data_IF_408903729907
#
_entry.id   IF_408903729907
#
_cell.length_a   1.000
_cell.length_b   1.000
_cell.length_c   1.000
_cell.angle_alpha   90.00
_cell.angle_beta   90.00
_cell.angle_gamma   90.00
#
_symmetry.space_group_name_H-M   'P 1'
#
loop_
_entity.id
_entity.type
_entity.pdbx_description
1 polymer ?
#
# COMPACT_ATOMS: atom_id res chain seq x y z
N UNK A 1 -6.45 1.48 31.77
CA UNK A 1 -7.45 1.43 32.59
C UNK A 1 -7.76 0.01 32.84
N UNK A 2 -7.79 -0.65 32.03
CA UNK A 2 -7.16 -2.55 32.10
C UNK A 2 -6.12 -3.21 32.35
N UNK A 3 -5.11 -2.27 32.93
CA UNK A 3 -3.64 -3.42 33.02
C UNK A 3 -3.04 -3.17 35.12
N UNK A 4 -4.27 -2.31 35.49
CA UNK A 4 -4.07 -2.35 36.93
C UNK A 4 -4.69 -3.08 37.32
N UNK A 5 -6.17 -3.90 36.72
CA UNK A 5 -7.53 -4.28 37.61
C UNK A 5 -7.41 -6.23 37.16
N UNK A 6 -6.62 -6.55 36.51
CA UNK A 6 -5.85 -8.06 36.37
C UNK A 6 -4.55 -8.33 36.44
N UNK A 7 -4.33 -9.38 37.13
CA UNK A 7 -2.81 -10.08 37.77
C UNK A 7 -2.32 -10.35 36.39
N UNK A 8 -2.66 -11.14 35.64
CA UNK A 8 -2.25 -10.73 34.16
C UNK A 8 -2.37 -9.77 33.14
N UNK A 9 -1.50 -9.50 32.44
CA UNK A 9 -1.95 -8.16 31.07
C UNK A 9 -3.42 -8.77 30.19
N UNK A 10 -3.77 -8.03 29.92
CA UNK A 10 -5.04 -8.52 29.03
C UNK A 10 -4.99 -8.43 27.50
N UNK A 11 -3.87 -8.91 26.77
CA UNK A 11 -3.42 -8.74 25.73
C UNK A 11 -4.57 -8.48 24.78
N UNK A 12 -5.96 -9.77 24.78
CA UNK A 12 -6.87 -9.60 23.85
C UNK A 12 -7.30 -8.72 23.90
N UNK A 13 -7.84 -7.91 25.09
CA UNK A 13 -8.59 -6.76 25.25
C UNK A 13 -7.89 -5.15 25.00
N UNK A 14 -6.43 -5.48 24.81
CA UNK A 14 -6.06 -4.18 24.77
C UNK A 14 -5.74 -3.99 22.90
N UNK A 15 -5.69 -5.49 22.23
CA UNK A 15 -5.80 -5.47 21.11
C UNK A 15 -7.24 -5.05 20.28
N UNK A 16 -7.88 -5.51 20.86
CA UNK A 16 -9.51 -4.89 20.66
C UNK A 16 -9.62 -4.07 20.83
N UNK A 17 -9.34 -2.82 21.55
CA UNK A 17 -9.80 -1.66 22.12
C UNK A 17 -8.74 -1.03 21.13
N UNK A 18 -7.41 -1.18 20.59
CA UNK A 18 -6.88 -0.15 20.02
C UNK A 18 -7.09 -0.78 18.32
N UNK A 19 -7.24 -2.00 18.05
CA UNK A 19 -7.54 -2.41 16.22
C UNK A 19 -8.58 -2.26 15.66
N UNK A 20 -9.91 -2.13 16.74
CA UNK A 20 -11.18 -2.24 16.42
C UNK A 20 -11.72 -0.72 16.95
N UNK A 21 -11.57 -0.59 18.22
CA UNK A 21 -12.41 0.63 18.60
C UNK A 21 -11.92 1.92 18.06
N UNK A 22 -10.43 1.79 18.34
CA UNK A 22 -9.37 2.90 18.18
C UNK A 22 -9.53 3.83 16.44
N UNK A 23 -8.62 2.26 15.88
CA UNK A 23 -7.97 2.08 14.69
C UNK A 23 -8.97 1.75 13.83
N UNK A 24 -9.80 0.65 14.10
CA UNK A 24 -10.94 -0.13 13.01
C UNK A 24 -11.88 1.18 12.49
N UNK A 25 -12.79 1.72 13.26
CA UNK A 25 -13.20 3.00 12.31
C UNK A 25 -12.70 3.44 11.38
N UNK A 26 -11.49 3.72 11.43
CA UNK A 26 -11.02 4.63 10.11
C UNK A 26 -10.05 3.69 8.96
N UNK A 27 -10.53 2.63 9.35
CA UNK A 27 -10.09 1.48 8.49
C UNK A 27 -10.82 1.00 7.29
N UNK A 28 -11.74 1.10 6.43
CA UNK A 28 -12.56 0.28 5.72
C UNK A 28 -12.12 -0.71 5.05
N UNK A 29 -11.14 -1.00 4.65
CA UNK A 29 -10.88 -2.09 3.55
C UNK A 29 -10.32 -3.33 4.76
N UNK A 30 -10.85 -4.33 4.33
CA UNK A 30 -10.18 -5.84 4.99
C UNK A 30 -8.91 -6.02 5.52
N UNK A 31 -8.16 -5.88 3.87
CA UNK A 31 -6.69 -6.32 3.78
C UNK A 31 -6.10 -5.18 5.30
N UNK A 32 -6.62 -3.78 5.19
CA UNK A 32 -5.71 -2.56 5.77
C UNK A 32 -5.85 -3.31 7.33
N UNK A 33 -6.96 -3.08 7.45
CA UNK A 33 -7.56 -4.08 8.78
C UNK A 33 -6.97 -5.19 9.36
N UNK A 34 -6.37 -6.04 8.29
CA UNK A 34 -5.87 -7.33 8.66
C UNK A 34 -4.02 -6.64 8.76
N UNK A 35 -3.86 -5.95 7.91
CA UNK A 35 -2.63 -5.14 7.91
C UNK A 35 -2.48 -4.44 9.89
N UNK A 36 -3.34 -3.74 10.04
CA UNK A 36 -3.14 -3.29 11.10
C UNK A 36 -3.17 -3.70 12.51
N UNK A 37 -4.11 -5.10 12.59
CA UNK A 37 -3.81 -6.10 13.60
C UNK A 37 -2.42 -7.23 13.40
N UNK A 38 -1.75 -7.49 12.22
CA UNK A 38 -0.40 -8.05 12.30
C UNK A 38 0.31 -7.10 12.66
N UNK A 39 0.48 -5.56 12.51
CA UNK A 39 1.20 -4.62 13.72
C UNK A 39 1.16 -4.74 14.71
N UNK A 40 -0.20 -4.52 14.78
CA UNK A 40 -0.38 -4.89 16.77
C UNK A 40 0.06 -5.69 17.01
N UNK A 41 0.39 -6.75 16.52
CA UNK A 41 0.68 -8.11 17.30
C UNK A 41 1.95 -7.98 17.51
N UNK A 42 2.79 -7.35 16.38
CA UNK A 42 3.88 -7.69 17.56
C UNK A 42 4.92 -6.50 18.56
N UNK A 43 3.46 -6.09 18.36
CA UNK A 43 3.87 -4.85 19.65
C UNK A 43 2.93 -4.87 21.26
N UNK A 44 1.81 -5.93 20.89
CA UNK A 44 0.98 -6.23 21.91
C UNK A 44 1.09 -8.41 22.32
N UNK A 45 2.36 -8.40 23.04
CA UNK A 45 2.69 -9.92 23.24
C UNK A 45 3.27 -10.21 24.24
N UNK A 46 3.56 -11.18 24.83
CA UNK A 46 3.87 -11.62 26.43
C UNK A 46 5.41 -11.55 26.32
N UNK A 47 5.67 -11.56 25.26
CA UNK A 47 7.39 -12.02 24.79
C UNK A 47 8.22 -10.24 25.25
N UNK A 48 7.22 -9.45 24.84
CA UNK A 48 7.76 -7.65 24.97
C UNK A 48 7.84 -7.84 26.83
N UNK A 49 7.23 -8.08 27.64
CA UNK A 49 6.97 -8.28 29.37
C UNK A 49 7.88 -9.05 29.81
N UNK A 50 8.07 -10.39 28.79
CA UNK A 50 9.22 -11.63 29.87
C UNK A 50 10.76 -11.28 29.28
N UNK A 51 10.98 -10.23 27.95
CA UNK A 51 12.36 -10.49 27.25
C UNK A 51 12.45 -8.95 27.73
N UNK A 52 13.81 -8.45 28.50
CA UNK A 52 13.77 -7.18 28.87
C UNK A 52 14.37 -6.53 27.63
N UNK A 53 14.63 -7.49 26.64
CA UNK A 53 15.64 -6.92 25.74
C UNK A 53 14.88 -7.53 24.16
N UNK A 54 13.45 -7.37 24.31
CA UNK A 54 12.78 -7.68 22.88
C UNK A 54 13.09 -6.19 21.49
N UNK A 55 13.20 -6.99 20.66
CA UNK A 55 13.65 -6.52 19.68
C UNK A 55 12.11 -6.03 18.51
N UNK A 56 12.08 -4.93 18.20
CA UNK A 56 11.24 -4.50 17.41
C UNK A 56 11.65 -4.77 15.79
N UNK A 57 12.60 -4.46 15.24
CA UNK A 57 13.47 -5.08 14.04
C UNK A 57 14.35 -5.82 13.97
N UNK A 58 14.77 -6.76 12.68
CA UNK A 58 15.59 -7.32 13.02
C UNK A 58 17.34 -7.04 13.34
N UNK A 59 17.37 -5.51 12.79
CA UNK A 59 18.49 -5.03 12.98
C UNK A 59 18.93 -4.69 14.40
N UNK A 60 17.85 -5.10 15.20
CA UNK A 60 17.64 -4.86 16.70
C UNK A 60 18.40 -3.69 17.35
N UNK A 61 18.34 -2.56 16.36
CA UNK A 61 18.48 -1.03 17.17
C UNK A 61 17.06 -0.58 17.53
N UNK A 62 16.08 -0.68 17.31
CA UNK A 62 14.94 -1.05 17.82
C UNK A 62 14.40 -2.03 18.99
N UNK A 63 14.88 -1.47 20.51
CA UNK A 63 14.17 -2.84 21.48
C UNK A 63 12.94 -2.20 22.82
N UNK A 64 12.80 -2.77 22.86
CA UNK A 64 12.03 -2.24 24.51
C UNK A 64 12.99 -1.39 25.54
N UNK A 65 12.85 -0.69 26.23
CA UNK A 65 13.70 0.86 26.83
C UNK A 65 13.49 -0.58 28.26
N UNK A 66 14.15 -0.25 29.18
CA UNK A 66 14.26 -0.97 30.47
C UNK A 66 12.85 0.41 31.20
N UNK A 67 12.48 -0.30 32.08
CA UNK A 67 11.61 0.27 33.31
C UNK A 67 12.32 1.60 33.91
N UNK A 68 12.59 2.61 33.03
CA UNK A 68 13.38 3.81 33.53
C UNK A 68 12.37 5.20 33.95
N UNK A 69 13.33 5.94 34.42
CA UNK A 69 12.14 7.29 34.59
C UNK A 69 12.11 8.17 33.59
N UNK A 70 11.95 8.94 33.28
CA UNK A 70 11.12 10.11 32.25
C UNK A 70 12.60 10.33 31.48
N UNK A 71 13.36 10.99 32.05
CA UNK A 71 14.62 11.20 31.69
C UNK A 71 15.34 10.15 30.60
N UNK A 72 15.43 9.05 31.21
CA UNK A 72 16.07 7.89 30.87
C UNK A 72 15.24 7.30 29.45
N UNK A 73 13.94 7.47 29.47
CA UNK A 73 13.39 7.31 27.78
C UNK A 73 13.56 8.33 27.17
N UNK A 74 13.46 9.69 27.72
CA UNK A 74 13.95 10.41 26.44
C UNK A 74 15.67 10.44 25.97
N UNK A 75 16.58 10.08 26.74
CA UNK A 75 17.81 10.02 26.05
C UNK A 75 17.76 8.84 25.38
N UNK A 76 17.21 7.76 25.66
CA UNK A 76 16.98 6.04 24.71
C UNK A 76 16.31 7.26 23.51
N UNK A 77 15.30 7.38 23.25
CA UNK A 77 14.50 7.93 21.93
C UNK A 77 15.61 8.62 21.66
N UNK A 78 16.85 9.75 21.88
CA UNK A 78 17.73 10.39 21.20
C UNK A 78 18.48 9.78 20.83
N UNK A 79 19.34 8.64 21.22
CA UNK A 79 20.41 7.63 21.52
C UNK A 79 19.50 6.81 19.81
N UNK A 80 18.01 6.44 19.09
CA UNK A 80 18.08 5.94 17.91
C UNK A 80 18.40 6.83 16.78
N UNK A 81 18.80 5.84 15.64
CA UNK A 81 19.25 6.08 14.68
C UNK A 81 17.70 7.69 13.84
N UNK A 82 18.60 8.95 13.47
CA UNK A 82 17.81 9.64 12.69
C UNK A 82 16.95 9.59 11.68
N UNK A 83 17.94 8.44 10.86
CA UNK A 83 17.48 8.00 9.46
C UNK A 83 16.71 6.21 10.27
N UNK A 84 15.66 6.04 9.77
CA UNK A 84 14.48 5.01 10.15
C UNK A 84 14.42 4.00 8.78
N UNK A 85 14.99 2.97 9.05
CA UNK A 85 14.89 1.67 8.20
C UNK A 85 13.49 1.12 8.03
N UNK A 86 13.07 0.92 6.77
CA UNK A 86 11.42 0.61 6.70
C UNK A 86 11.54 -0.94 7.33
N UNK A 87 12.44 -1.63 7.46
CA UNK A 87 12.71 -2.44 8.40
C UNK A 87 11.42 -2.61 10.25
N UNK A 88 11.30 -1.19 10.45
CA UNK A 88 10.90 -0.95 11.83
C UNK A 88 9.49 -1.02 11.60
N UNK A 89 9.14 -0.56 9.90
CA UNK A 89 7.22 -0.69 9.71
C UNK A 89 7.10 -1.77 8.77
N UNK A 90 7.80 -2.79 9.20
CA UNK A 90 7.77 -4.20 9.07
C UNK A 90 7.12 -4.18 7.37
N UNK A 91 8.50 -3.35 6.72
CA UNK A 91 8.63 -3.19 5.21
C UNK A 91 9.85 -3.10 4.66
N UNK A 92 9.73 -3.77 3.20
CA UNK A 92 10.98 -4.09 2.56
C UNK A 92 11.50 -2.70 2.14
N UNK A 93 13.32 -3.35 1.95
CA UNK A 93 14.23 -1.80 1.68
C UNK A 93 13.22 -1.45 0.29
N UNK A 94 12.72 -2.03 -0.39
CA UNK A 94 12.26 -1.45 -1.83
C UNK A 94 11.07 -0.49 -1.22
N UNK A 95 10.95 -0.03 -0.50
CA UNK A 95 10.31 1.11 -0.14
C UNK A 95 10.61 2.28 -0.09
N UNK A 96 12.69 2.35 0.19
CA UNK A 96 12.58 3.48 0.49
C UNK A 96 13.32 3.98 -1.47
N UNK A 97 13.34 2.98 -2.01
CA UNK A 97 13.38 3.21 -3.61
C UNK A 97 12.17 4.23 -4.22
N UNK A 98 11.33 3.32 -3.77
CA UNK A 98 9.50 3.89 -4.27
C UNK A 98 9.43 4.98 -3.72
N UNK A 99 9.99 5.44 -2.24
CA UNK A 99 9.97 6.78 -1.93
C UNK A 99 10.53 7.73 -2.34
N UNK A 100 11.53 7.49 -2.68
CA UNK A 100 13.02 8.63 -3.60
C UNK A 100 12.22 8.72 -4.75
N UNK A 101 11.49 7.27 -5.63
CA UNK A 101 10.90 7.80 -7.12
C UNK A 101 9.70 8.94 -6.85
N UNK A 102 9.08 8.74 -5.88
CA UNK A 102 8.20 9.94 -6.34
C UNK A 102 8.34 10.86 -5.94
N UNK A 103 9.49 11.03 -4.71
CA UNK A 103 10.14 12.36 -4.36
C UNK A 103 10.94 13.12 -5.66
N UNK A 104 11.37 12.28 -6.56
CA UNK A 104 12.10 12.95 -7.30
C UNK A 104 11.45 13.35 -8.71
N UNK A 105 10.36 12.38 -8.59
CA UNK A 105 8.75 12.84 -9.53
C UNK A 105 7.89 14.08 -9.28
N UNK A 106 7.73 14.21 -8.16
CA UNK A 106 7.29 15.37 -7.59
C UNK A 106 7.93 16.63 -7.79
N UNK A 107 9.43 16.77 -7.24
CA UNK A 107 10.41 17.34 -7.77
C UNK A 107 10.86 17.88 -8.93
N UNK A 108 10.34 17.46 -10.14
CA UNK A 108 10.70 17.21 -11.41
C UNK A 108 9.25 18.15 -11.60
N UNK A 109 8.11 17.53 -11.66
CA UNK A 109 7.05 18.58 -11.76
C UNK A 109 6.76 19.61 -11.46
N UNK A 110 7.20 19.76 -10.12
CA UNK A 110 7.46 21.10 -9.59
C UNK A 110 8.53 21.95 -10.26
N UNK A 111 9.14 21.21 -10.35
CA UNK A 111 10.09 22.22 -11.47
C UNK A 111 9.35 22.94 -12.36
N UNK A 112 8.83 22.03 -13.24
CA UNK A 112 8.94 21.94 -14.28
C UNK A 112 7.21 23.57 -14.75
N UNK A 113 6.50 23.32 -13.42
CA UNK A 113 5.44 23.76 -13.36
C UNK A 113 6.21 25.56 -12.74
N UNK A 114 7.00 25.15 -11.90
CA UNK A 114 8.09 26.72 -12.28
C UNK A 114 8.46 27.34 -13.54
N UNK A 115 9.28 26.54 -14.26
CA UNK A 115 9.55 27.08 -15.78
C UNK A 115 8.32 27.64 -15.87
N UNK A 116 8.30 29.37 -15.80
CA UNK A 116 6.80 29.78 -16.54
C UNK A 116 6.61 29.22 -18.12
N UNK A 117 5.76 29.12 -18.34
CA UNK A 117 5.43 28.27 -20.33
C UNK A 117 5.77 29.67 -20.79
N UNK A 118 7.50 29.37 -21.12
CA UNK A 118 8.21 29.88 -22.31
C UNK A 118 9.59 28.90 -22.06
N UNK A 119 8.85 28.11 -23.35
CA UNK A 119 9.78 26.39 -24.06
C UNK A 119 9.15 25.24 -24.29
N UNK A 120 8.40 25.20 -25.49
CA UNK A 120 7.87 24.32 -26.23
C UNK A 120 7.17 24.68 -26.74
N UNK A 121 7.46 24.58 -28.37
CA UNK A 121 6.96 24.03 -29.50
C UNK A 121 5.82 24.61 -30.18
N UNK A 122 5.77 26.14 -30.35
CA UNK A 122 4.88 26.43 -31.55
C UNK A 122 5.39 25.44 -32.74
N UNK A 123 4.56 24.38 -33.00
CA UNK A 123 4.88 23.72 -34.16
C UNK A 123 4.24 22.47 -34.37
N UNK A 124 3.72 21.85 -34.77
CA UNK A 124 2.92 20.91 -35.28
C UNK A 124 2.75 19.35 -34.15
N UNK A 125 1.99 19.85 -33.28
CA UNK A 125 1.81 19.14 -31.86
C UNK A 125 0.96 18.23 -32.18
N UNK A 126 -0.05 19.00 -32.55
CA UNK A 126 -1.51 17.90 -33.30
C UNK A 126 -1.28 17.46 -34.52
N UNK A 127 -0.55 17.48 -35.70
CA UNK A 127 -0.45 16.66 -36.59
C UNK A 127 0.62 14.97 -35.85
N UNK A 128 1.56 15.40 -34.68
CA UNK A 128 2.32 14.30 -34.56
C UNK A 128 1.24 14.01 -32.79
N UNK A 129 0.09 14.06 -32.62
CA UNK A 129 -0.56 13.43 -31.80
C UNK A 129 -1.64 12.31 -32.64
N UNK A 130 -2.08 13.23 -33.89
CA UNK A 130 -2.99 12.47 -34.96
C UNK A 130 -1.98 11.31 -35.57
N UNK A 131 -0.48 11.52 -36.08
CA UNK A 131 -0.18 10.43 -36.80
C UNK A 131 0.40 9.32 -35.36
N UNK A 132 0.41 9.63 -34.14
CA UNK A 132 0.55 8.65 -33.06
C UNK A 132 -0.68 7.80 -32.83
N UNK A 133 -1.83 8.70 -32.71
CA UNK A 133 -3.19 8.02 -32.87
C UNK A 133 -3.68 7.09 -34.04
N UNK A 134 -2.76 7.74 -34.82
CA UNK A 134 -3.72 6.63 -36.18
C UNK A 134 -2.53 5.26 -35.83
N UNK A 135 -1.36 5.47 -35.60
CA UNK A 135 -0.41 4.43 -35.73
C UNK A 135 -1.32 3.19 -34.42
N UNK A 136 -1.03 4.33 -33.23
CA UNK A 136 -1.90 3.25 -32.32
C UNK A 136 -2.84 2.43 -32.72
N UNK A 137 -3.97 3.22 -33.22
CA UNK A 137 -5.22 2.20 -34.00
C UNK A 137 -4.81 1.21 -34.91
N UNK A 138 -3.80 1.45 -35.77
CA UNK A 138 -3.18 -0.19 -36.50
C UNK A 138 -2.77 -0.54 -36.16
N UNK A 139 -2.30 -0.73 -34.79
CA UNK A 139 -1.98 -1.87 -33.85
C UNK A 139 -2.85 -2.14 -33.04
N UNK A 140 -3.98 -1.83 -33.00
CA UNK A 140 -5.17 -2.37 -31.98
C UNK A 140 -5.68 -3.70 -33.01
N UNK A 141 -5.86 -4.72 -32.26
CA UNK A 141 -7.06 -5.98 -32.98
C UNK A 141 -7.80 -5.23 -33.54
N UNK A 142 -8.42 -6.53 -34.81
CA UNK A 142 -9.68 -5.78 -35.21
C UNK A 142 -10.30 -6.98 -33.99
N UNK A 143 -11.61 -5.81 -34.03
CA UNK A 143 -12.72 -6.12 -33.23
C UNK A 143 -13.48 -7.41 -33.27
N UNK A 144 -14.01 -8.36 -32.09
CA UNK A 144 -14.35 -9.20 -32.33
C UNK A 144 -15.96 -9.49 -33.20
N UNK A 145 -15.69 -10.46 -33.81
CA UNK A 145 -17.04 -11.00 -34.36
C UNK A 145 -17.83 -11.62 -33.54
N UNK A 146 -18.62 -10.80 -32.89
CA UNK A 146 -19.85 -10.91 -31.79
C UNK A 146 -20.73 -12.08 -32.65
N UNK A 147 -21.04 -12.16 -33.68
CA UNK A 147 -21.96 -13.26 -34.53
C UNK A 147 -21.55 -14.22 -34.81
N UNK A 148 -20.54 -14.43 -35.06
CA UNK A 148 -19.27 -16.01 -35.06
C UNK A 148 -19.13 -16.91 -33.59
N UNK A 149 -19.27 -15.54 -32.46
CA UNK A 149 -18.88 -16.13 -31.09
C UNK A 149 -20.06 -16.69 -30.73
N UNK A 150 -21.50 -15.89 -30.88
CA UNK A 150 -22.85 -16.14 -30.14
C UNK A 150 -22.68 -17.74 -31.27
N UNK A 151 -22.47 -18.04 -32.21
CA UNK A 151 -22.84 -18.75 -33.02
C UNK A 151 -21.97 -20.56 -32.53
N UNK A 152 -21.14 -20.55 -32.20
CA UNK A 152 -19.77 -20.90 -31.93
C UNK A 152 -20.03 -21.60 -30.18
N UNK A 153 -20.21 -20.45 -29.36
CA UNK A 153 -20.52 -20.44 -27.86
C UNK A 153 -21.88 -19.76 -27.94
N UNK A 154 -22.82 -20.95 -27.96
CA UNK A 154 -24.52 -20.32 -27.66
C UNK A 154 -24.90 -20.38 -25.99
N UNK A 155 -25.52 -19.58 -25.29
CA UNK A 155 -26.16 -19.44 -24.69
C UNK A 155 -26.91 -20.95 -24.11
N UNK A 156 -26.01 -21.82 -23.17
CA UNK A 156 -26.36 -22.62 -22.73
C UNK A 156 -26.33 -22.41 -21.37
N UNK A 157 -27.37 -23.28 -20.40
CA UNK A 157 -27.87 -23.54 -19.07
C UNK A 157 -26.61 -24.41 -18.52
N UNK A 158 -25.91 -25.20 -19.07
CA UNK A 158 -25.07 -25.94 -18.91
C UNK A 158 -23.58 -25.67 -18.90
N UNK A 159 -23.24 -24.38 -19.87
CA UNK A 159 -22.23 -23.67 -20.00
C UNK A 159 -22.06 -22.16 -19.91
N UNK A 160 -22.12 -21.63 -18.41
CA UNK A 160 -22.50 -20.26 -18.39
C UNK A 160 -21.73 -19.53 -18.76
N UNK A 161 -20.42 -19.93 -18.54
CA UNK A 161 -18.92 -19.29 -19.26
C UNK A 161 -19.11 -18.77 -21.19
N UNK A 162 -19.63 -19.42 -21.82
CA UNK A 162 -19.70 -18.98 -23.05
C UNK A 162 -20.74 -17.71 -22.97
N UNK A 163 -22.01 -17.35 -22.19
CA UNK A 163 -22.55 -16.17 -21.94
C UNK A 163 -21.56 -14.89 -21.26
N UNK A 164 -20.62 -15.09 -20.65
CA UNK A 164 -19.94 -14.13 -19.73
C UNK A 164 -18.85 -14.30 -21.31
N UNK A 165 -18.43 -14.51 -21.81
CA UNK A 165 -17.22 -14.77 -22.67
C UNK A 165 -18.35 -13.86 -23.85
N UNK A 166 -19.04 -13.97 -24.65
CA UNK A 166 -19.94 -12.86 -25.69
C UNK A 166 -20.03 -11.67 -24.67
N UNK A 167 -20.23 -11.72 -23.75
CA UNK A 167 -20.82 -10.37 -23.21
C UNK A 167 -19.37 -9.90 -22.57
N UNK A 168 -18.35 -10.21 -22.32
CA UNK A 168 -17.00 -9.76 -22.47
C UNK A 168 -16.03 -9.10 -24.14
N UNK A 169 -16.99 -9.77 -25.04
CA UNK A 169 -16.12 -9.32 -26.25
C UNK A 169 -16.98 -8.50 -26.47
N UNK A 170 -18.32 -8.30 -25.98
CA UNK A 170 -19.18 -6.83 -26.73
C UNK A 170 -18.55 -5.87 -26.02
N UNK A 171 -18.15 -6.02 -24.71
CA UNK A 171 -17.73 -4.72 -23.93
C UNK A 171 -16.86 -4.47 -24.32
N UNK A 172 -15.28 -5.05 -24.81
CA UNK A 172 -14.36 -4.41 -25.30
C UNK A 172 -13.91 -4.28 -26.44
N UNK A 173 -14.97 -4.79 -27.39
CA UNK A 173 -15.69 -3.85 -28.40
C UNK A 173 -15.82 -2.23 -28.33
#
# INVERSE_FOLDING_TARGET
MFINEYDDVPFDAITYMTGECNYGGRVTDDWDRRCLLTILADFFNSAIVTDQKYKFSPSGNYHCPTKNGYNEAVEFIKNLPPTQHPEIFGMHENVDISRELQEVRLLFDSVLLTQGGQGGGGGNTDQALADIATDILSKLPKDYDIELAIKKYPVTYSESMNTVLVQEMERFN
#
